data_IF_371793538507
#
_entry.id   IF_371793538507
#
_cell.length_a   1.000
_cell.length_b   1.000
_cell.length_c   1.000
_cell.angle_alpha   90.00
_cell.angle_beta   90.00
_cell.angle_gamma   90.00
#
_symmetry.space_group_name_H-M   'P 1'
#
loop_
_entity.id
_entity.type
_entity.pdbx_description
1 polymer ?
#
# COMPACT_ATOMS: atom_id res chain seq x y z
N UNK A 1 -1.41 15.75 16.22
CA UNK A 1 -2.38 14.98 15.99
C UNK A 1 -2.01 13.73 15.82
N UNK A 2 -2.41 12.79 16.81
CA UNK A 2 -1.51 11.39 16.88
C UNK A 2 -3.04 10.62 15.79
N UNK A 3 -2.48 9.75 15.34
CA UNK A 3 -2.86 8.86 14.15
C UNK A 3 -2.69 7.25 14.42
N UNK A 4 -3.97 6.31 15.04
CA UNK A 4 -3.27 5.38 15.34
C UNK A 4 -3.03 4.56 14.13
N UNK A 5 -2.39 3.34 14.73
CA UNK A 5 -1.98 2.48 13.75
C UNK A 5 -3.42 1.41 13.52
N UNK A 6 -3.83 1.22 12.63
CA UNK A 6 -4.96 0.31 12.23
C UNK A 6 -3.97 -0.61 11.23
N UNK A 7 -4.83 -1.80 11.64
CA UNK A 7 -4.55 -2.88 11.50
C UNK A 7 -5.93 -3.71 10.32
N UNK A 8 -5.95 -4.06 9.10
CA UNK A 8 -6.64 -4.91 8.52
C UNK A 8 -7.09 -6.52 8.94
N UNK A 9 -8.32 -6.80 8.80
CA UNK A 9 -8.48 -8.18 8.62
C UNK A 9 -7.39 -9.20 7.67
N UNK A 10 -6.60 -8.55 6.82
CA UNK A 10 -5.46 -9.24 6.03
C UNK A 10 -4.55 -9.38 6.95
N UNK A 11 -4.21 -8.26 7.94
CA UNK A 11 -2.81 -8.56 8.74
C UNK A 11 -1.83 -7.41 8.19
N UNK A 12 -2.20 -6.34 7.32
CA UNK A 12 -1.71 -5.52 6.93
C UNK A 12 -2.35 -4.30 7.87
N UNK A 13 -0.90 -3.63 8.12
CA UNK A 13 -0.50 -2.79 9.62
C UNK A 13 -0.13 -1.27 8.36
N UNK A 14 -0.89 -0.64 8.81
CA UNK A 14 -0.78 1.20 8.59
C UNK A 14 -1.13 2.01 9.32
N UNK A 15 0.16 2.94 9.24
CA UNK A 15 0.79 3.48 10.17
C UNK A 15 0.83 5.11 9.71
N UNK A 16 0.40 6.08 10.13
CA UNK A 16 0.32 7.40 9.58
C UNK A 16 2.29 7.84 10.01
N UNK A 17 3.22 8.92 9.06
CA UNK A 17 4.04 8.65 9.61
C UNK A 17 4.06 10.64 9.79
N UNK A 18 3.68 11.07 8.73
CA UNK A 18 3.48 12.80 8.59
C UNK A 18 2.65 12.95 7.87
N UNK A 19 1.79 14.03 8.16
CA UNK A 19 0.99 14.72 7.66
C UNK A 19 0.60 16.22 7.33
N UNK A 20 0.50 16.79 6.10
CA UNK A 20 0.10 17.97 6.06
C UNK A 20 -1.14 18.41 7.77
N UNK A 21 -0.45 19.62 7.92
CA UNK A 21 -1.59 20.44 9.14
C UNK A 21 -2.57 21.22 8.22
N UNK A 22 -3.46 21.02 8.76
CA UNK A 22 -4.99 22.03 8.31
C UNK A 22 -5.02 22.03 6.68
N UNK A 23 -5.11 20.42 6.32
CA UNK A 23 -5.12 20.33 4.91
C UNK A 23 -6.53 20.94 3.79
N UNK A 24 -7.79 21.05 4.54
CA UNK A 24 -8.55 21.88 3.79
C UNK A 24 -8.39 23.32 4.08
N UNK A 25 -7.56 24.03 4.50
CA UNK A 25 -7.17 25.34 4.87
C UNK A 25 -6.06 25.20 3.50
N UNK A 26 -5.20 24.43 3.50
CA UNK A 26 -4.51 24.86 2.31
C UNK A 26 -4.99 24.81 1.21
N UNK A 27 -5.85 23.71 1.02
CA UNK A 27 -6.75 23.48 -0.58
C UNK A 27 -7.42 25.08 -0.80
N UNK A 28 -7.99 25.48 0.54
CA UNK A 28 -8.87 26.71 0.37
C UNK A 28 -8.20 27.86 -0.70
N UNK A 29 -7.02 28.43 0.58
CA UNK A 29 -5.91 29.52 0.06
C UNK A 29 -5.47 28.79 -1.06
N UNK A 30 -5.14 27.84 -1.74
CA UNK A 30 -4.65 27.65 -2.81
C UNK A 30 -5.85 27.85 -4.37
N UNK A 31 -6.82 27.70 -3.84
CA UNK A 31 -8.08 27.87 -5.08
C UNK A 31 -8.43 29.25 -4.81
N UNK A 32 -8.31 29.50 -3.56
CA UNK A 32 -8.46 31.68 -3.74
C UNK A 32 -7.56 32.58 -4.56
N UNK A 33 -6.18 31.41 -4.35
CA UNK A 33 -5.22 32.37 -5.01
C UNK A 33 -5.20 32.55 -6.41
N UNK A 34 -5.53 30.88 -7.03
CA UNK A 34 -6.35 31.40 -8.38
C UNK A 34 -7.35 31.93 -9.15
N UNK A 35 -8.17 33.16 -8.33
CA UNK A 35 -8.67 33.87 -8.73
C UNK A 35 -8.26 35.25 -7.86
N UNK A 36 -7.52 35.95 -7.19
CA UNK A 36 -7.11 37.29 -6.39
C UNK A 36 -5.91 37.98 -6.81
N UNK A 37 -5.34 38.52 -6.91
CA UNK A 37 -4.73 40.13 -7.14
C UNK A 37 -3.69 40.12 -5.86
N UNK A 38 -4.46 39.99 -4.51
CA UNK A 38 -3.68 39.73 -3.12
C UNK A 38 -3.36 38.62 -2.71
N UNK A 39 -1.98 38.26 -1.82
CA UNK A 39 -1.63 36.95 -1.20
C UNK A 39 -2.69 36.90 -0.36
N UNK A 40 -3.10 35.44 -0.82
CA UNK A 40 -4.84 35.10 0.38
C UNK A 40 -3.97 34.28 1.36
N UNK A 41 -2.92 34.38 2.32
CA UNK A 41 -2.17 33.41 3.17
C UNK A 41 -3.19 34.29 4.46
N UNK A 42 -3.89 35.65 4.41
CA UNK A 42 -4.71 36.24 5.00
C UNK A 42 -5.66 36.10 5.16
N UNK A 43 -6.24 35.70 4.04
CA UNK A 43 -7.96 35.44 3.72
C UNK A 43 -8.63 34.52 4.82
N UNK A 44 -9.92 35.26 4.65
CA UNK A 44 -10.46 33.98 5.55
C UNK A 44 -11.30 32.57 4.97
N UNK A 45 -10.63 31.96 6.05
CA UNK A 45 -11.37 30.41 5.83
C UNK A 45 -12.84 30.34 6.46
N UNK A 46 -13.61 29.55 5.73
CA UNK A 46 -14.90 29.46 5.86
C UNK A 46 -14.97 28.37 6.88
N UNK A 47 -16.03 28.58 8.05
CA UNK A 47 -15.93 27.79 8.79
C UNK A 47 -16.41 26.24 8.94
N UNK A 48 -16.97 25.76 7.60
CA UNK A 48 -16.67 24.66 7.23
C UNK A 48 -15.90 24.50 5.70
N UNK A 49 -14.77 24.42 5.81
CA UNK A 49 -13.92 24.41 4.42
C UNK A 49 -14.38 23.23 3.64
N UNK A 50 -13.89 22.23 4.23
CA UNK A 50 -14.62 20.79 3.73
C UNK A 50 -15.56 21.13 2.41
N UNK A 51 -16.68 21.50 3.30
CA UNK A 51 -18.01 21.85 2.23
C UNK A 51 -17.76 23.04 1.23
N UNK A 52 -17.22 23.57 1.60
CA UNK A 52 -16.99 24.96 0.68
C UNK A 52 -16.31 23.97 -0.66
N UNK A 53 -15.17 23.73 -0.03
CA UNK A 53 -14.26 23.08 -1.45
C UNK A 53 -14.94 21.82 -1.96
N UNK A 54 -15.82 21.33 -1.39
CA UNK A 54 -16.49 20.27 -2.17
C UNK A 54 -17.44 20.89 -3.05
N UNK A 55 -18.20 22.30 -3.08
CA UNK A 55 -18.64 22.74 -4.05
C UNK A 55 -18.12 23.36 -4.89
N UNK A 56 -17.08 24.57 -4.54
CA UNK A 56 -16.38 25.58 -5.18
C UNK A 56 -15.78 24.11 -6.01
N UNK A 57 -14.68 23.05 -6.15
CA UNK A 57 -13.68 22.44 -6.53
C UNK A 57 -14.47 20.93 -7.15
N UNK A 58 -14.58 20.04 -6.61
CA UNK A 58 -14.81 19.17 -7.24
C UNK A 58 -15.57 18.65 -7.84
N UNK A 59 -17.34 19.25 -7.51
CA UNK A 59 -18.48 19.41 -8.55
C UNK A 59 -17.67 20.39 -9.84
N UNK A 60 -16.71 21.05 -10.05
CA UNK A 60 -16.33 21.78 -10.66
C UNK A 60 -15.18 21.10 -11.64
N UNK A 61 -14.22 19.90 -11.87
CA UNK A 61 -13.13 19.21 -11.56
C UNK A 61 -12.34 20.11 -12.05
N UNK A 62 -12.16 20.98 -11.01
CA UNK A 62 -10.97 21.66 -10.70
C UNK A 62 -9.73 21.17 -9.50
N UNK A 63 -8.73 20.38 -9.85
CA UNK A 63 -8.45 19.20 -9.19
C UNK A 63 -7.17 19.77 -8.52
N UNK A 64 -6.83 20.44 -8.92
CA UNK A 64 -4.96 21.38 -8.96
C UNK A 64 -4.85 21.57 -7.40
N UNK A 65 -5.52 22.52 -6.72
CA UNK A 65 -5.70 22.79 -5.27
C UNK A 65 -5.24 21.32 -4.11
N UNK A 66 -5.81 20.28 -4.80
CA UNK A 66 -5.52 18.61 -3.89
C UNK A 66 -4.65 18.68 -4.20
N UNK A 67 -3.30 18.86 -5.28
CA UNK A 67 -1.94 18.33 -4.83
C UNK A 67 -0.92 18.73 -4.04
N UNK A 68 -1.44 20.11 -3.28
CA UNK A 68 -0.59 20.49 -2.30
C UNK A 68 -0.76 19.49 -1.49
N UNK A 69 -1.74 19.03 -0.76
CA UNK A 69 -1.87 18.24 1.45
C UNK A 69 -0.97 16.76 0.74
N UNK A 70 -0.56 17.13 1.59
CA UNK A 70 0.33 15.11 1.23
C UNK A 70 0.18 14.25 2.71
N UNK A 71 0.30 12.75 2.85
CA UNK A 71 0.15 12.00 3.72
C UNK A 71 1.25 10.74 3.23
N UNK A 72 1.79 10.72 4.50
CA UNK A 72 2.86 9.69 4.42
C UNK A 72 2.74 8.09 5.41
N UNK A 73 2.50 7.54 4.55
CA UNK A 73 2.52 6.27 5.09
C UNK A 73 3.32 5.15 5.59
N UNK A 74 3.66 4.62 6.82
CA UNK A 74 4.67 3.42 6.79
C UNK A 74 3.39 1.97 6.80
N UNK A 75 3.40 0.95 5.97
CA UNK A 75 2.79 0.25 5.32
C UNK A 75 3.54 -1.14 6.20
N UNK A 76 2.73 -1.76 6.66
CA UNK A 76 3.52 -3.05 6.98
C UNK A 76 3.05 -4.35 6.50
N UNK A 77 3.38 -5.96 5.90
CA UNK A 77 2.68 -6.81 5.93
C UNK A 77 2.31 -6.91 4.58
N UNK A 78 2.84 -6.04 4.04
CA UNK A 78 2.32 -6.12 2.13
C UNK A 78 3.09 -6.90 1.42
N UNK A 79 2.84 -7.64 0.54
CA UNK A 79 3.69 -8.78 -0.74
C UNK A 79 4.66 -8.01 -1.50
N UNK A 80 5.48 -8.67 -2.06
CA UNK A 80 5.86 -7.97 -3.21
C UNK A 80 4.77 -7.99 -4.33
N UNK A 81 3.78 -8.82 -4.78
CA UNK A 81 2.91 -8.71 -5.46
C UNK A 81 2.56 -7.50 -5.46
N UNK A 82 1.76 -7.40 -4.38
CA UNK A 82 0.94 -6.23 -4.01
C UNK A 82 2.13 -4.81 -4.43
N UNK A 83 3.14 -4.44 -4.33
CA UNK A 83 3.87 -3.89 -4.03
C UNK A 83 4.50 -3.26 -5.94
N UNK A 84 4.14 -4.37 -6.60
CA UNK A 84 4.20 -4.55 -8.04
C UNK A 84 3.17 -3.72 -8.83
N UNK A 85 1.77 -3.90 -7.95
CA UNK A 85 0.64 -3.14 -8.45
C UNK A 85 0.67 -1.39 -7.83
N UNK A 86 1.24 -1.46 -6.92
CA UNK A 86 0.96 0.11 -6.12
C UNK A 86 2.04 0.66 -6.33
N UNK A 87 3.03 0.22 -7.13
CA UNK A 87 4.15 1.29 -7.90
C UNK A 87 3.83 1.37 -9.33
N UNK A 88 2.62 1.55 -9.79
CA UNK A 88 1.74 1.64 -10.48
C UNK A 88 1.09 3.23 -10.87
N UNK A 89 0.97 3.86 -9.35
CA UNK A 89 0.48 4.65 -9.22
C UNK A 89 1.65 5.70 -9.58
N UNK A 90 1.62 6.32 -10.92
CA UNK A 90 2.58 7.06 -10.55
C UNK A 90 2.89 8.80 -10.23
N UNK A 91 1.83 9.47 -10.57
CA UNK A 91 0.88 10.64 -10.07
C UNK A 91 1.53 10.99 -8.64
N UNK A 92 2.03 11.81 -7.96
CA UNK A 92 1.83 12.66 -6.83
C UNK A 92 1.54 11.49 -6.01
N UNK A 93 2.67 10.62 -6.06
CA UNK A 93 3.12 9.54 -5.20
C UNK A 93 4.53 9.11 -5.31
N UNK A 94 4.97 8.74 -4.00
CA UNK A 94 6.09 7.86 -3.89
C UNK A 94 6.64 6.81 -2.82
N UNK A 95 7.56 6.30 -3.38
CA UNK A 95 7.78 5.12 -2.55
C UNK A 95 9.04 4.59 -2.18
N UNK A 96 9.46 4.39 -0.65
CA UNK A 96 10.28 3.79 -0.44
C UNK A 96 10.17 2.45 0.03
N UNK A 97 11.01 1.05 -0.53
CA UNK A 97 10.80 0.03 -0.54
C UNK A 97 11.60 -0.74 0.23
N UNK A 98 11.93 -1.70 0.70
CA UNK A 98 12.62 -2.33 1.60
C UNK A 98 13.22 -3.47 0.59
N UNK A 99 14.81 -2.99 0.60
CA UNK A 99 15.69 -4.15 -0.62
C UNK A 99 15.84 -5.22 -0.26
N UNK A 100 15.42 -6.20 -0.89
CA UNK A 100 16.07 -7.51 -0.58
C UNK A 100 17.45 -7.92 -1.39
N UNK A 101 18.48 -6.60 -1.42
CA UNK A 101 19.89 -6.74 -1.68
C UNK A 101 20.32 -6.61 0.01
N UNK A 102 19.48 -6.51 0.96
CA UNK A 102 20.30 -5.82 1.97
C UNK A 102 19.37 -6.40 3.19
N UNK A 103 17.80 -6.88 2.90
CA UNK A 103 17.42 -7.83 4.02
C UNK A 103 17.88 -9.22 3.84
N UNK A 104 17.77 -9.60 5.54
CA UNK A 104 18.69 -10.71 5.66
C UNK A 104 17.48 -11.99 5.93
N UNK A 105 17.50 -12.59 4.86
CA UNK A 105 16.24 -13.48 4.48
C UNK A 105 16.95 -14.53 4.89
N UNK A 106 18.51 -15.01 5.16
CA UNK A 106 19.08 -16.11 5.83
C UNK A 106 18.55 -16.42 7.53
N UNK A 107 18.68 -15.24 8.15
CA UNK A 107 18.12 -15.02 9.30
C UNK A 107 16.72 -15.55 10.03
N UNK A 108 15.69 -15.47 9.05
CA UNK A 108 14.39 -15.98 9.22
C UNK A 108 14.16 -17.69 9.50
N UNK A 109 14.02 -17.66 10.44
CA UNK A 109 13.57 -19.24 11.29
C UNK A 109 12.82 -20.56 10.30
N UNK A 110 12.97 -21.46 10.96
CA UNK A 110 12.28 -22.68 10.04
C UNK A 110 10.94 -23.08 10.47
N UNK A 111 10.76 -22.37 11.78
CA UNK A 111 9.18 -22.87 12.40
C UNK A 111 8.29 -22.19 11.65
N UNK A 112 7.07 -22.72 11.58
CA UNK A 112 6.18 -21.95 11.07
C UNK A 112 5.65 -20.49 11.49
N UNK A 113 5.67 -20.06 12.36
CA UNK A 113 5.38 -18.75 13.04
C UNK A 113 6.58 -17.64 12.09
N UNK A 114 7.94 -18.28 12.30
CA UNK A 114 8.49 -17.87 11.60
C UNK A 114 8.92 -17.50 10.38
N UNK A 115 7.81 -18.18 9.29
CA UNK A 115 7.52 -18.16 7.78
C UNK A 115 6.23 -17.64 7.89
N UNK A 116 5.32 -17.80 9.04
CA UNK A 116 3.46 -16.82 8.70
C UNK A 116 4.34 -15.32 9.14
N UNK A 117 5.05 -15.24 10.07
CA UNK A 117 5.80 -13.40 10.07
C UNK A 117 6.26 -13.22 9.21
N UNK A 118 7.32 -13.94 8.21
CA UNK A 118 8.21 -12.95 6.99
C UNK A 118 7.39 -13.19 5.86
N UNK A 119 6.84 -13.87 5.32
CA UNK A 119 5.69 -14.12 4.00
C UNK A 119 4.34 -13.94 4.36
N UNK A 120 3.94 -13.47 3.43
CA UNK A 120 2.44 -13.13 3.25
C UNK A 120 1.73 -14.25 2.25
N UNK A 121 0.63 -14.28 3.18
CA UNK A 121 -0.44 -15.29 2.71
C UNK A 121 -1.32 -14.55 1.94
N UNK A 122 -2.30 -15.24 1.27
CA UNK A 122 -3.82 -14.93 0.82
C UNK A 122 -4.85 -14.87 2.26
N UNK A 123 -5.31 -13.66 2.42
CA UNK A 123 -6.33 -13.81 3.87
C UNK A 123 -7.04 -14.91 3.68
N UNK A 124 -7.78 -15.34 2.87
CA UNK A 124 -9.05 -16.43 2.63
C UNK A 124 -8.06 -17.77 2.87
N UNK A 125 -6.74 -17.88 2.87
CA UNK A 125 -6.79 -19.13 3.44
C UNK A 125 -6.37 -19.50 5.03
N UNK A 126 -7.21 -18.41 5.74
CA UNK A 126 -7.11 -18.52 7.00
C UNK A 126 -8.53 -19.05 7.38
N UNK A 127 -9.15 -19.57 6.55
CA UNK A 127 -10.17 -19.93 6.70
C UNK A 127 -10.19 -21.48 7.35
N UNK A 128 -11.62 -22.10 7.83
CA UNK A 128 -11.49 -23.43 8.30
C UNK A 128 -12.43 -23.65 7.46
N UNK A 129 -13.29 -22.92 6.43
CA UNK A 129 -14.16 -23.45 5.99
C UNK A 129 -13.68 -23.87 4.53
N UNK A 130 -13.99 -24.43 3.34
CA UNK A 130 -14.06 -24.06 2.09
C UNK A 130 -14.56 -22.43 1.38
N UNK A 131 -13.42 -22.00 1.01
CA UNK A 131 -13.52 -20.54 0.05
C UNK A 131 -13.74 -20.77 -1.35
N UNK A 132 -14.59 -19.97 -1.94
CA UNK A 132 -14.59 -19.10 -2.95
C UNK A 132 -13.90 -17.70 -3.35
N UNK A 133 -12.91 -17.80 -4.06
CA UNK A 133 -12.18 -16.93 -4.47
C UNK A 133 -12.56 -16.85 -6.02
N UNK A 134 -12.67 -15.83 -6.50
CA UNK A 134 -13.22 -15.06 -7.73
C UNK A 134 -12.04 -13.46 -8.04
N UNK A 135 -11.29 -13.94 -9.60
CA UNK A 135 -10.75 -12.92 -9.91
C UNK A 135 -11.12 -12.59 -11.46
N UNK A 136 -11.08 -11.38 -11.47
CA UNK A 136 -11.97 -10.40 -11.72
C UNK A 136 -11.59 -11.24 -13.69
N UNK A 137 -12.98 -11.35 -14.87
CA UNK A 137 -12.82 -11.79 -15.93
C UNK A 137 -12.56 -13.41 -15.75
N UNK A 138 -12.43 -14.45 -14.61
CA UNK A 138 -12.47 -15.61 -14.82
C UNK A 138 -13.71 -16.59 -14.04
N UNK A 139 -13.58 -17.78 -14.23
CA UNK A 139 -14.86 -18.40 -13.64
C UNK A 139 -13.72 -18.54 -12.04
N UNK A 140 -14.66 -18.77 -10.84
CA UNK A 140 -14.37 -18.80 -9.42
C UNK A 140 -14.08 -20.16 -9.45
N UNK A 141 -12.99 -20.15 -8.77
CA UNK A 141 -11.79 -21.21 -8.05
C UNK A 141 -12.80 -21.88 -6.41
N UNK A 142 -12.91 -22.85 -6.22
CA UNK A 142 -13.41 -23.73 -5.18
C UNK A 142 -12.30 -24.11 -4.29
N UNK A 143 -11.70 -24.02 -3.29
CA UNK A 143 -11.00 -24.51 -2.26
C UNK A 143 -11.44 -25.01 -1.47
N UNK A 144 -11.30 -26.25 -0.92
CA UNK A 144 -11.91 -27.05 -0.62
C UNK A 144 -11.60 -27.45 1.29
N UNK A 145 -9.98 -27.52 1.25
CA UNK A 145 -9.51 -27.21 2.42
C UNK A 145 -8.07 -25.81 2.81
N UNK A 146 -8.64 -25.02 2.95
CA UNK A 146 -7.96 -23.33 2.77
C UNK A 146 -6.67 -23.32 3.41
N UNK A 147 -6.84 -24.18 4.86
CA UNK A 147 -5.71 -24.64 5.41
C UNK A 147 -4.31 -25.48 5.13
N UNK A 148 -4.92 -26.86 4.81
CA UNK A 148 -3.92 -27.45 4.40
C UNK A 148 -3.22 -26.26 2.66
N UNK A 149 -3.66 -26.03 1.90
CA UNK A 149 -3.45 -25.07 0.99
C UNK A 149 -2.15 -24.45 1.38
N UNK A 150 -2.87 -23.35 2.78
CA UNK A 150 -2.20 -23.14 3.27
C UNK A 150 -0.53 -23.63 4.27
N UNK A 151 -0.60 -24.65 4.68
CA UNK A 151 0.49 -25.79 5.26
C UNK A 151 1.51 -26.28 3.88
N UNK A 152 0.87 -25.98 2.73
CA UNK A 152 1.64 -26.70 1.87
C UNK A 152 2.44 -25.53 1.02
N UNK A 153 1.81 -24.30 1.22
CA UNK A 153 3.05 -22.86 1.05
C UNK A 153 3.47 -22.49 1.97
N UNK A 154 2.96 -22.42 3.20
CA UNK A 154 4.98 -22.74 4.68
C UNK A 154 5.58 -23.79 4.35
N UNK A 155 5.17 -24.97 3.69
CA UNK A 155 6.27 -25.90 3.59
C UNK A 155 7.29 -25.44 2.39
N UNK A 156 6.90 -25.00 1.05
CA UNK A 156 7.37 -24.61 -0.29
C UNK A 156 8.59 -23.46 0.38
N UNK A 157 7.96 -22.28 1.50
CA UNK A 157 8.84 -21.73 1.76
C UNK A 157 9.75 -21.21 2.48
N UNK A 158 9.73 -23.12 3.05
CA UNK A 158 10.76 -23.25 4.33
C UNK A 158 11.91 -23.91 3.00
N UNK A 159 11.68 -24.96 1.92
CA UNK A 159 12.20 -25.32 1.07
C UNK A 159 13.35 -24.35 0.60
N UNK A 160 12.40 -23.23 -0.38
CA UNK A 160 13.38 -22.14 -0.62
C UNK A 160 14.18 -21.15 0.30
N UNK A 161 13.73 -21.38 1.72
CA UNK A 161 14.98 -20.85 2.62
C UNK A 161 15.75 -21.13 2.63
N UNK A 162 15.82 -23.08 2.90
CA UNK A 162 16.66 -23.68 2.95
C UNK A 162 18.21 -23.90 2.05
N UNK A 163 17.19 -23.43 0.55
CA UNK A 163 18.16 -23.53 -0.73
C UNK A 163 18.87 -22.16 -0.79
N UNK A 164 18.08 -20.67 0.00
CA UNK A 164 18.89 -19.37 -0.16
C UNK A 164 20.12 -19.71 0.53
N UNK A 165 19.76 -20.22 1.81
CA UNK A 165 20.84 -20.34 2.89
C UNK A 165 22.13 -21.32 2.13
N UNK A 166 21.38 -22.44 1.83
CA UNK A 166 22.63 -23.14 0.93
C UNK A 166 23.54 -22.41 0.01
N UNK A 167 22.40 -21.09 -1.18
CA UNK A 167 23.38 -20.57 -2.16
C UNK A 167 24.17 -19.39 -1.30
N UNK A 168 23.86 -19.29 0.01
CA UNK A 168 24.64 -18.18 0.58
C UNK A 168 25.97 -18.69 0.90
N UNK A 169 26.29 -20.35 1.78
CA UNK A 169 27.32 -21.18 1.41
C UNK A 169 27.90 -21.20 0.33
N UNK A 170 27.36 -21.44 -0.62
CA UNK A 170 28.17 -21.28 -2.81
C UNK A 170 29.09 -19.87 -2.63
N UNK A 171 28.89 -18.75 -2.02
CA UNK A 171 28.90 -17.46 -1.84
C UNK A 171 28.40 -16.65 -3.01
N UNK A 172 27.05 -17.17 -3.16
CA UNK A 172 26.19 -16.56 -4.06
C UNK A 172 25.79 -14.95 -3.76
N UNK A 173 26.01 -13.61 -4.08
CA UNK A 173 25.53 -12.62 -3.50
C UNK A 173 23.87 -12.51 -3.21
N UNK A 174 22.99 -11.70 -2.40
CA UNK A 174 21.80 -11.51 -2.26
C UNK A 174 21.28 -11.03 -3.10
N UNK A 175 22.03 -10.03 -3.92
CA UNK A 175 21.36 -9.18 -5.25
C UNK A 175 21.28 -10.70 -6.16
N UNK A 176 21.30 -11.59 -6.22
CA UNK A 176 21.47 -12.82 -7.28
C UNK A 176 20.23 -13.80 -6.48
N UNK A 177 20.76 -14.14 -5.23
CA UNK A 177 19.99 -15.02 -4.45
C UNK A 177 18.53 -14.81 -4.35
N UNK A 178 18.29 -13.72 -4.64
CA UNK A 178 16.94 -13.10 -4.27
C UNK A 178 15.59 -12.87 -5.32
N UNK A 179 16.25 -13.90 -6.31
CA UNK A 179 15.32 -14.50 -7.46
C UNK A 179 14.78 -15.71 -7.74
N UNK A 180 15.16 -16.41 -5.96
CA UNK A 180 15.02 -17.45 -5.39
C UNK A 180 13.69 -16.99 -4.62
N UNK A 181 13.26 -16.45 -3.71
CA UNK A 181 12.07 -16.21 -2.97
C UNK A 181 10.96 -15.91 -3.85
N UNK A 182 9.55 -16.22 -3.57
CA UNK A 182 8.30 -16.02 -4.15
C UNK A 182 8.42 -14.63 -3.79
N UNK A 183 6.87 -14.40 -4.78
CA UNK A 183 6.64 -12.84 -4.12
C UNK A 183 6.14 -12.43 -3.04
N UNK A 184 6.00 -13.87 -2.08
CA UNK A 184 5.49 -13.73 -0.54
C UNK A 184 6.38 -13.25 0.19
N UNK A 185 7.67 -12.71 0.55
CA UNK A 185 7.96 -11.78 1.40
C UNK A 185 7.05 -10.83 1.97
N UNK A 186 7.03 -10.55 3.00
CA UNK A 186 6.56 -9.37 3.87
C UNK A 186 7.28 -8.13 3.59
N UNK A 187 6.39 -6.76 2.95
CA UNK A 187 7.91 -5.89 3.16
C UNK A 187 7.00 -4.72 3.53
N UNK A 188 7.58 -3.50 4.17
CA UNK A 188 7.34 -2.47 4.94
C UNK A 188 7.24 -1.42 4.44
N UNK A 189 6.98 -1.00 2.92
CA UNK A 189 7.26 0.04 2.59
C UNK A 189 7.15 1.65 3.29
N UNK A 190 7.30 2.58 2.71
CA UNK A 190 7.18 4.07 3.35
C UNK A 190 6.31 4.59 1.79
N UNK A 191 5.09 5.47 1.79
CA UNK A 191 4.44 5.83 0.60
C UNK A 191 3.68 7.28 1.01
N UNK A 192 4.37 8.11 0.08
CA UNK A 192 4.25 9.33 -0.01
C UNK A 192 2.79 9.30 -0.88
N UNK A 193 1.75 10.38 -0.89
CA UNK A 193 0.68 10.78 -1.46
C UNK A 193 -0.14 11.93 -1.14
N UNK A 194 -0.20 12.66 -2.37
CA UNK A 194 -0.71 14.11 -2.64
C UNK A 194 -2.68 13.44 -2.11
N UNK A 195 -3.55 14.61 -1.45
CA UNK A 195 -4.80 14.02 -1.75
C UNK A 195 -5.44 13.51 -3.37
N UNK A 196 -5.04 14.66 -3.92
CA UNK A 196 -5.28 14.34 -5.53
C UNK A 196 -4.41 13.14 -6.20
N UNK A 197 -3.40 12.30 -5.51
CA UNK A 197 -3.28 10.66 -6.00
C UNK A 197 -4.13 9.91 -5.20
N UNK A 198 -4.89 10.22 -4.03
CA UNK A 198 -5.97 9.60 -3.40
C UNK A 198 -7.16 9.18 -3.89
N UNK A 199 -7.69 10.22 -4.48
CA UNK A 199 -8.60 10.53 -5.45
C UNK A 199 -8.95 9.15 -6.05
N UNK A 200 -10.29 8.53 -6.71
CA UNK A 200 -9.84 7.81 -7.98
C UNK A 200 -10.04 8.85 -9.11
N UNK A 201 -9.40 7.84 -10.20
CA UNK A 201 -9.10 8.67 -11.44
C UNK A 201 -10.65 7.95 -11.82
N UNK A 202 -11.88 9.27 -11.86
CA UNK A 202 -13.03 8.95 -12.63
C UNK A 202 -12.61 9.59 -14.01
N UNK A 203 -12.25 8.44 -14.82
CA UNK A 203 -12.30 8.93 -16.38
C UNK A 203 -14.04 9.67 -16.65
N UNK A 204 -14.28 10.69 -16.77
CA UNK A 204 -15.07 11.49 -17.27
C UNK A 204 -15.70 11.13 -18.49
N UNK A 205 -16.55 9.57 -18.66
CA UNK A 205 -17.14 9.83 -19.81
C UNK A 205 -18.12 10.55 -19.67
N UNK A 206 -18.16 11.58 -20.54
CA UNK A 206 -19.29 12.27 -20.08
C UNK A 206 -20.86 11.58 -20.49
N UNK A 207 -21.36 12.37 -19.46
CA UNK A 207 -23.01 11.48 -19.30
C UNK A 207 -23.94 11.08 -21.13
N UNK A 208 -24.17 10.82 -20.96
CA UNK A 208 -25.01 10.07 -22.16
C UNK A 208 -26.26 11.46 -22.46
#
# INVERSE_FOLDING_TARGET
>A
MEFPVIETPSGIRVAVVAATPDPERLVWLAQHQDVTDHMTIEDRVPSDPGAAIVKTLLQRGHYGPFEHPTITFNIGGVSRSLMAQLTRHRIGISFDVQSLRYTRLDEIGDSDEDLEAAFAFPPYLAQDEPVRVVERRRSPWKIENPQAVRAQLTDAYRQVLKLYRQLLEAGLPAADRRALPPPGPRHQPVVRGTTRAAMPHRHTSPPP
#
